data_IF_853279877339
#
_entry.id   IF_853279877339
#
_cell.length_a   1.000
_cell.length_b   1.000
_cell.length_c   1.000
_cell.angle_alpha   90.00
_cell.angle_beta   90.00
_cell.angle_gamma   90.00
#
_symmetry.space_group_name_H-M   'P 1'
#
loop_
_entity.id
_entity.type
_entity.pdbx_description
1 polymer ?
#
# COMPACT_ATOMS: atom_id res chain seq x y z
N UNK A 1 -3.45 -13.90 4.32
CA UNK A 1 -4.05 -13.46 3.61
C UNK A 1 -3.98 -13.41 2.37
N UNK A 2 -3.59 -12.11 2.02
CA UNK A 2 -3.28 -11.25 0.73
C UNK A 2 -2.64 -12.03 0.07
N UNK A 3 -1.24 -13.09 0.42
CA UNK A 3 -0.87 -13.78 -0.21
C UNK A 3 -1.13 -14.46 -1.57
N UNK A 4 -2.48 -15.34 -0.95
CA UNK A 4 -3.44 -15.85 -2.08
C UNK A 4 -4.54 -15.52 -2.70
N UNK A 5 -4.28 -14.03 -2.96
CA UNK A 5 -4.43 -13.04 -4.10
C UNK A 5 -3.88 -12.24 -5.25
N UNK A 6 -2.11 -13.26 -4.85
CA UNK A 6 -1.77 -13.09 -5.81
C UNK A 6 -0.28 -11.93 -5.55
N UNK A 7 -1.11 -11.46 -4.27
CA UNK A 7 0.14 -10.03 -3.58
C UNK A 7 1.50 -10.75 -2.55
N UNK A 8 2.16 -10.02 -3.45
CA UNK A 8 3.55 -11.03 -2.99
C UNK A 8 4.05 -10.60 -2.05
N UNK A 9 4.51 -11.54 -0.94
CA UNK A 9 4.65 -11.46 0.38
C UNK A 9 6.24 -10.53 0.75
N UNK A 10 6.40 -9.93 1.64
CA UNK A 10 8.54 -9.46 1.19
C UNK A 10 8.89 -9.87 2.82
N UNK A 11 8.87 -11.14 2.65
CA UNK A 11 8.93 -12.29 3.99
C UNK A 11 10.45 -12.98 3.61
N UNK A 12 10.12 -13.40 2.32
CA UNK A 12 11.13 -13.57 1.62
C UNK A 12 12.25 -12.73 1.23
N UNK A 13 13.13 -12.63 1.00
CA UNK A 13 14.27 -11.89 0.65
C UNK A 13 14.60 -12.69 -0.88
N UNK A 14 14.46 -13.57 -1.19
CA UNK A 14 14.85 -14.16 -2.54
C UNK A 14 13.52 -13.80 -3.64
N UNK A 15 12.75 -13.97 -3.11
CA UNK A 15 11.50 -13.94 -4.29
C UNK A 15 11.01 -11.92 -3.92
N UNK A 16 11.52 -11.16 -3.18
CA UNK A 16 11.46 -9.99 -3.34
C UNK A 16 12.62 -8.87 -4.57
N UNK A 17 14.00 -9.80 -4.12
CA UNK A 17 14.86 -9.24 -5.07
C UNK A 17 14.86 -9.44 -6.21
N UNK A 18 13.98 -10.79 -6.51
CA UNK A 18 13.72 -11.25 -7.90
C UNK A 18 12.76 -10.28 -8.87
N UNK A 19 11.48 -10.07 -7.73
CA UNK A 19 10.42 -8.96 -7.95
C UNK A 19 11.00 -7.30 -8.19
N UNK A 20 12.17 -7.38 -7.83
CA UNK A 20 12.87 -5.91 -7.57
C UNK A 20 14.31 -5.85 -7.79
N UNK A 21 14.99 -6.30 -9.07
CA UNK A 21 16.52 -6.38 -8.86
C UNK A 21 16.97 -4.85 -8.77
N UNK A 22 16.63 -4.05 -9.20
CA UNK A 22 17.30 -2.71 -9.22
C UNK A 22 17.51 -2.29 -7.31
N UNK A 23 16.60 -2.95 -6.53
CA UNK A 23 16.77 -2.44 -4.85
C UNK A 23 17.95 -4.01 -4.44
N UNK A 24 17.85 -4.82 -4.86
CA UNK A 24 18.48 -5.25 -4.56
C UNK A 24 20.47 -5.14 -4.93
N UNK A 25 20.60 -4.65 -6.33
CA UNK A 25 21.93 -3.32 -6.09
C UNK A 25 22.07 -2.78 -5.15
N UNK A 26 20.71 -2.11 -4.58
CA UNK A 26 21.58 -1.11 -3.61
C UNK A 26 21.40 -1.72 -2.10
N UNK A 27 20.95 -3.50 -2.10
CA UNK A 27 20.90 -3.58 -0.77
C UNK A 27 19.82 -2.90 -0.02
N UNK A 28 19.02 -2.40 -0.59
CA UNK A 28 17.33 -1.90 -0.28
C UNK A 28 16.25 -2.61 0.47
N UNK A 29 15.44 -3.18 1.33
CA UNK A 29 14.79 -3.92 1.33
C UNK A 29 13.51 -3.24 1.63
N UNK A 30 11.81 -4.11 1.55
CA UNK A 30 10.58 -3.24 1.54
C UNK A 30 10.79 -2.57 3.03
N UNK A 31 11.47 -3.40 3.92
CA UNK A 31 10.93 -2.25 5.32
C UNK A 31 11.95 -1.09 5.30
N UNK A 32 13.15 -1.22 4.08
CA UNK A 32 14.10 0.59 4.14
C UNK A 32 13.25 1.60 3.60
N UNK A 33 12.11 0.69 2.44
CA UNK A 33 11.58 1.74 1.37
C UNK A 33 10.52 2.28 2.24
N UNK A 34 9.48 1.22 2.83
CA UNK A 34 8.38 1.45 3.63
C UNK A 34 8.81 2.41 4.83
N UNK A 35 9.63 3.47 4.68
CA UNK A 35 10.13 3.96 6.24
C UNK A 35 10.47 5.80 5.75
N UNK A 36 10.17 6.29 6.90
CA UNK A 36 10.63 8.02 6.88
C UNK A 36 11.94 8.34 5.95
N UNK A 37 12.61 7.34 6.47
CA UNK A 37 13.83 7.76 5.76
C UNK A 37 14.38 7.80 4.59
N UNK A 38 13.24 6.72 3.76
CA UNK A 38 13.33 7.16 2.28
C UNK A 38 12.81 7.62 1.55
N UNK A 39 11.59 8.02 2.49
CA UNK A 39 10.71 9.29 1.62
C UNK A 39 11.44 10.39 1.58
N UNK A 40 12.22 10.97 2.35
CA UNK A 40 13.63 12.08 2.71
C UNK A 40 14.72 11.09 1.21
N UNK A 41 15.34 10.26 1.45
CA UNK A 41 16.76 10.34 1.10
C UNK A 41 16.42 9.68 -0.25
N UNK A 42 15.87 8.92 -0.59
CA UNK A 42 15.27 8.04 -1.78
C UNK A 42 14.04 8.02 -2.20
N UNK A 43 13.81 9.02 -2.21
CA UNK A 43 12.03 9.73 -2.78
C UNK A 43 11.78 8.72 -3.98
N UNK A 44 12.51 8.84 -5.00
CA UNK A 44 12.28 7.96 -6.07
C UNK A 44 12.18 6.65 -5.87
N UNK A 45 12.63 6.16 -5.11
CA UNK A 45 12.57 4.35 -5.08
C UNK A 45 11.93 4.32 -4.09
N UNK A 46 11.46 4.78 -2.77
CA UNK A 46 10.10 5.21 -1.98
C UNK A 46 8.98 4.89 -2.92
N UNK A 47 8.62 5.96 -3.93
CA UNK A 47 7.41 6.15 -4.52
C UNK A 47 7.29 5.11 -5.42
N UNK A 48 8.38 4.54 -5.81
CA UNK A 48 8.55 3.08 -6.71
C UNK A 48 8.07 2.65 -5.99
N UNK A 49 8.83 1.65 -5.06
CA UNK A 49 7.89 0.72 -4.38
C UNK A 49 5.92 0.57 -3.79
N UNK A 50 6.37 1.62 -3.34
CA UNK A 50 4.17 2.20 -3.26
C UNK A 50 3.24 1.99 -4.66
N UNK A 51 3.78 2.77 -5.79
CA UNK A 51 3.23 2.72 -6.71
C UNK A 51 3.33 1.50 -7.53
N UNK A 52 4.53 0.49 -7.64
CA UNK A 52 4.05 -1.00 -7.94
C UNK A 52 3.47 -1.50 -7.16
N UNK A 53 3.40 -1.37 -5.96
CA UNK A 53 2.03 -2.01 -4.94
C UNK A 53 0.95 -2.09 -4.95
N UNK A 54 0.88 -1.02 -5.43
CA UNK A 54 -0.76 -0.21 -5.94
C UNK A 54 -1.26 -0.69 -7.24
N UNK A 55 -0.59 -0.75 -8.14
CA UNK A 55 -0.83 -1.08 -9.23
C UNK A 55 -0.53 -2.79 -9.50
N UNK A 56 0.11 -3.89 -8.23
CA UNK A 56 -0.08 -4.81 -8.33
C UNK A 56 -1.73 -5.21 -7.89
N UNK A 57 -1.77 -4.60 -6.83
CA UNK A 57 -3.13 -4.81 -5.88
C UNK A 57 -4.10 -4.37 -6.88
N UNK A 58 -3.82 -3.86 -7.75
CA UNK A 58 -5.48 -3.14 -8.32
C UNK A 58 -5.39 -4.18 -9.68
N UNK A 59 -4.40 -5.07 -10.27
CA UNK A 59 -4.40 -5.64 -11.86
C UNK A 59 -4.76 -7.42 -10.59
N UNK A 60 -4.93 -7.22 -9.45
CA UNK A 60 -5.32 -8.56 -8.64
C UNK A 60 -6.67 -8.30 -7.90
N UNK A 61 -7.56 -9.17 -7.15
CA UNK A 61 -8.63 -9.40 -6.63
C UNK A 61 -8.23 -9.54 -5.60
N UNK A 62 -9.17 -10.02 -4.29
CA UNK A 62 -9.14 -10.75 -3.26
C UNK A 62 -9.66 -12.03 -3.19
N UNK A 63 -9.17 -12.75 -2.66
CA UNK A 63 -9.39 -14.08 -2.72
C UNK A 63 -10.64 -14.85 -2.02
N UNK A 64 -11.77 -15.69 -2.32
CA UNK A 64 -12.55 -16.22 -1.89
C UNK A 64 -12.51 -16.23 -0.52
N UNK A 65 -11.32 -16.45 0.26
CA UNK A 65 -11.14 -16.30 1.89
C UNK A 65 -11.44 -14.50 2.13
N UNK A 66 -11.74 -13.60 1.89
CA UNK A 66 -11.83 -12.54 2.25
C UNK A 66 -13.29 -12.31 2.02
N UNK A 67 -14.39 -13.32 1.32
CA UNK A 67 -15.63 -12.98 1.25
C UNK A 67 -16.39 -14.17 2.36
N UNK A 68 -15.77 -14.86 2.46
CA UNK A 68 -16.01 -15.67 3.54
C UNK A 68 -15.83 -15.44 5.06
N UNK A 69 -14.79 -14.36 5.33
CA UNK A 69 -14.78 -13.62 6.80
C UNK A 69 -16.20 -12.77 6.19
N UNK A 70 -16.46 -11.79 5.43
CA UNK A 70 -17.16 -10.84 5.20
C UNK A 70 -18.81 -11.56 5.89
N UNK A 71 -19.15 -12.95 4.85
CA UNK A 71 -20.17 -13.80 5.21
C UNK A 71 -20.32 -13.92 6.84
N UNK A 72 -19.38 -14.76 7.24
CA UNK A 72 -19.04 -15.01 8.70
C UNK A 72 -19.62 -13.99 9.55
N UNK A 73 -18.72 -12.79 9.59
CA UNK A 73 -19.07 -11.67 10.41
C UNK A 73 -20.38 -11.16 10.52
N UNK A 74 -21.06 -10.92 9.00
CA UNK A 74 -22.76 -10.88 8.85
C UNK A 74 -23.67 -11.53 9.23
N UNK A 75 -23.40 -13.00 10.04
CA UNK A 75 -24.32 -13.80 9.80
C UNK A 75 -24.36 -14.19 11.41
N UNK A 76 -23.12 -13.90 12.10
CA UNK A 76 -22.79 -14.80 13.55
C UNK A 76 -22.33 -14.11 13.88
N UNK A 77 -22.06 -12.73 13.92
CA UNK A 77 -21.36 -12.14 14.78
C UNK A 77 -21.82 -10.03 14.37
N UNK A 78 -22.56 -9.78 15.34
CA UNK A 78 -23.15 -8.13 15.67
C UNK A 78 -21.65 -7.45 16.03
N UNK A 79 -21.59 -8.02 16.79
CA UNK A 79 -20.25 -6.77 17.51
C UNK A 79 -18.73 -7.27 17.36
N UNK A 80 -18.54 -7.11 15.90
CA UNK A 80 -17.41 -7.75 15.44
C UNK A 80 -16.54 -6.33 14.19
N UNK A 81 -15.30 -7.01 14.27
CA UNK A 81 -14.59 -5.94 13.57
C UNK A 81 -13.23 -6.75 13.26
N UNK A 82 -13.14 -6.08 11.76
CA UNK A 82 -11.65 -6.96 10.96
C UNK A 82 -10.18 -5.65 11.89
N UNK A 83 -9.16 -6.34 12.66
CA UNK A 83 -8.37 -5.74 13.04
C UNK A 83 -7.17 -5.97 11.91
N UNK A 84 -6.38 -5.41 11.17
CA UNK A 84 -5.56 -5.90 9.80
C UNK A 84 -4.23 -4.80 10.25
N UNK A 85 -3.28 -5.32 9.80
CA UNK A 85 -1.79 -4.99 9.77
C UNK A 85 -1.34 -4.92 7.96
N UNK A 86 -2.43 -5.29 7.14
CA UNK A 86 -2.56 -5.17 5.58
C UNK A 86 -2.87 -3.77 5.29
N UNK A 87 -2.13 -3.30 4.50
CA UNK A 87 -2.56 -1.67 4.04
C UNK A 87 -3.16 -2.20 2.56
N UNK A 88 -3.38 -3.30 1.65
CA UNK A 88 -3.93 -3.25 0.62
C UNK A 88 -5.29 -3.25 -0.18
N UNK A 89 -6.02 -2.80 1.30
CA UNK A 89 -7.15 -2.42 1.17
C UNK A 89 -8.30 -3.22 0.64
N UNK A 90 -7.69 -4.99 0.59
CA UNK A 90 -8.60 -6.04 0.16
C UNK A 90 -9.55 -6.44 1.24
N UNK A 91 -9.86 -5.83 2.29
CA UNK A 91 -10.65 -6.14 3.16
C UNK A 91 -12.11 -5.10 2.90
N UNK A 92 -11.43 -4.25 2.24
CA UNK A 92 -12.60 -3.25 1.87
C UNK A 92 -13.07 -3.37 0.49
N UNK A 93 -11.99 -3.79 -0.42
CA UNK A 93 -12.37 -4.14 -1.68
C UNK A 93 -13.21 -5.42 -1.70
N UNK A 94 -13.25 -6.46 -0.54
CA UNK A 94 -14.37 -7.75 -0.66
C UNK A 94 -15.64 -7.15 -0.23
N UNK A 95 -15.88 -5.99 -0.35
CA UNK A 95 -17.57 -5.51 0.39
C UNK A 95 -17.78 -5.76 1.80
N UNK A 96 -16.43 -5.62 2.69
CA UNK A 96 -16.59 -5.21 4.13
C UNK A 96 -16.84 -3.83 4.45
N UNK A 97 -17.84 -3.42 5.33
CA UNK A 97 -17.86 -2.14 5.71
C UNK A 97 -17.22 -1.46 6.13
N UNK A 98 -16.41 -0.04 5.76
CA UNK A 98 -15.31 0.38 6.17
C UNK A 98 -15.55 0.37 7.63
N UNK A 99 -16.33 1.28 7.71
CA UNK A 99 -16.66 1.22 9.89
C UNK A 99 -16.24 -0.32 10.43
N UNK A 100 -16.26 -1.08 10.02
CA UNK A 100 -15.82 -2.33 10.58
C UNK A 100 -14.37 -2.88 10.20
N UNK A 101 -13.84 -2.28 10.11
CA UNK A 101 -12.38 -2.45 9.63
C UNK A 101 -11.00 -1.21 10.35
N UNK A 102 -10.30 -1.96 10.96
CA UNK A 102 -9.27 -1.19 11.45
C UNK A 102 -8.09 -1.51 10.64
N UNK A 103 -7.40 -0.61 9.94
CA UNK A 103 -6.26 -0.75 9.03
C UNK A 103 -5.41 0.09 9.97
N UNK A 104 -4.48 -0.84 10.56
CA UNK A 104 -3.64 -0.15 12.09
C UNK A 104 -1.90 0.34 11.48
N UNK A 105 -1.65 -0.24 10.23
CA UNK A 105 -0.58 0.36 9.97
C UNK A 105 -1.02 1.34 8.46
N UNK A 106 -2.06 1.73 8.60
CA UNK A 106 -2.78 2.85 7.37
C UNK A 106 -3.06 2.32 6.28
N UNK A 107 -3.05 2.66 4.76
CA UNK A 107 -3.35 2.20 3.98
C UNK A 107 -2.55 3.17 2.52
N UNK A 108 -2.01 2.28 1.52
CA UNK A 108 -1.74 2.75 0.65
C UNK A 108 -2.69 3.30 -0.65
N UNK A 109 -4.33 3.30 -0.03
CA UNK A 109 -4.66 4.31 -0.85
C UNK A 109 -5.21 5.63 -0.04
N UNK A 110 -4.62 5.68 0.81
CA UNK A 110 -4.70 7.09 1.54
C UNK A 110 -3.07 7.69 1.54
N UNK A 111 -3.12 9.21 1.17
CA UNK A 111 -2.36 10.06 1.34
C UNK A 111 -2.11 11.19 2.47
N UNK A 112 -0.84 11.32 2.98
CA UNK A 112 -1.10 12.71 4.03
C UNK A 112 0.12 13.33 3.14
N UNK A 113 0.82 14.66 3.67
CA UNK A 113 2.02 15.44 3.25
C UNK A 113 3.32 14.44 3.96
N UNK A 114 4.12 14.80 3.57
CA UNK A 114 5.40 14.31 3.90
C UNK A 114 6.02 15.58 4.43
N UNK A 115 5.58 16.76 4.38
CA UNK A 115 6.22 17.66 5.45
C UNK A 115 5.08 17.91 6.44
N UNK A 116 4.53 17.34 6.70
CA UNK A 116 3.30 16.85 7.80
C UNK A 116 2.71 18.65 7.97
N UNK A 117 2.41 18.91 7.25
CA UNK A 117 1.62 20.69 7.56
C UNK A 117 0.37 20.11 7.86
N UNK A 118 -0.41 19.73 8.08
CA UNK A 118 -1.65 18.88 8.81
C UNK A 118 -1.77 17.87 9.01
N UNK A 119 -2.35 17.36 9.82
CA UNK A 119 -2.66 15.50 10.23
C UNK A 119 -3.66 15.51 9.10
N UNK A 120 -4.56 15.71 8.30
CA UNK A 120 -5.21 15.72 7.30
C UNK A 120 -5.18 14.16 6.44
N UNK A 121 -5.50 13.32 6.19
CA UNK A 121 -5.50 12.02 5.30
C UNK A 121 -6.31 12.47 3.89
N UNK A 122 -6.48 11.63 3.22
CA UNK A 122 -7.45 12.42 1.65
C UNK A 122 -7.24 10.39 1.34
N UNK A 123 -8.65 10.10 1.13
CA UNK A 123 -8.13 8.54 0.15
C UNK A 123 -8.00 9.33 -1.47
N UNK A 124 -7.22 8.65 -2.05
CA UNK A 124 -6.42 8.58 -3.38
C UNK A 124 -6.62 7.40 -4.33
N UNK A 125 -7.54 6.55 -4.52
CA UNK A 125 -7.54 5.23 -5.49
C UNK A 125 -6.93 5.21 -7.02
N UNK A 126 -6.86 6.30 -7.29
CA UNK A 126 -6.30 6.31 -8.75
C UNK A 126 -4.68 5.72 -8.78
N UNK A 127 -5.04 4.65 -10.06
CA UNK A 127 -3.71 4.20 -10.56
C UNK A 127 -3.38 4.13 -12.11
N UNK A 128 -2.59 4.54 -12.88
CA UNK A 128 -1.30 4.63 -11.49
C UNK A 128 -0.89 6.15 -10.79
N UNK A 129 -0.54 6.43 -10.10
CA UNK A 129 -0.81 7.58 -9.00
C UNK A 129 0.45 8.42 -9.15
N UNK A 130 1.36 7.65 -9.78
CA UNK A 130 2.83 8.70 -10.41
C UNK A 130 3.12 7.29 -11.43
N UNK A 131 4.12 8.03 -11.91
CA UNK A 131 4.89 7.80 -13.39
C UNK A 131 5.86 6.43 -12.81
N UNK A 132 5.77 4.98 -13.13
CA UNK A 132 6.76 4.17 -12.42
C UNK A 132 7.40 3.43 -13.91
N UNK A 133 9.01 3.61 -13.54
CA UNK A 133 10.23 3.07 -14.94
C UNK A 133 10.16 1.06 -13.92
N UNK A 134 9.65 0.56 -14.25
CA UNK A 134 9.62 -0.89 -14.00
C UNK A 134 10.97 -1.10 -14.05
N UNK A 135 11.73 -1.16 -15.13
CA UNK A 135 13.31 -1.37 -15.19
C UNK A 135 14.34 -1.20 -14.04
N UNK A 136 13.86 0.16 -13.57
CA UNK A 136 14.88 1.18 -12.80
C UNK A 136 14.08 1.35 -11.73
N UNK A 137 13.40 1.04 -11.26
CA UNK A 137 12.62 1.18 -9.85
C UNK A 137 12.08 2.75 -9.11
N UNK A 138 12.44 3.53 -10.59
CA UNK A 138 12.13 4.84 -10.13
C UNK A 138 10.79 5.51 -10.38
N UNK A 139 10.13 6.56 -9.58
CA UNK A 139 9.12 7.11 -9.99
C UNK A 139 9.43 8.44 -10.02
N UNK A 140 8.32 9.04 -10.64
CA UNK A 140 8.51 10.25 -10.91
C UNK A 140 6.77 11.47 -11.24
N UNK A 141 6.64 12.23 -11.04
CA UNK A 141 5.36 12.76 -10.88
C UNK A 141 4.49 12.40 -9.63
N UNK A 142 5.01 12.74 -9.18
CA UNK A 142 4.27 12.32 -7.00
C UNK A 142 3.40 12.83 -7.37
N UNK A 143 2.23 12.50 -6.43
CA UNK A 143 1.15 13.14 -5.82
C UNK A 143 1.46 14.27 -4.33
N UNK A 144 1.17 15.55 -5.22
CA UNK A 144 1.34 16.87 -3.47
C UNK A 144 0.21 16.79 -2.78
N UNK A 145 -0.07 17.58 -1.80
CA UNK A 145 -0.22 17.71 -0.30
C UNK A 145 -1.88 18.77 -1.09
N UNK A 146 -2.84 18.74 -1.09
CA UNK A 146 -3.76 19.46 -1.12
C UNK A 146 -3.62 20.74 -0.68
N UNK A 147 -3.18 21.02 0.29
CA UNK A 147 -2.92 22.36 0.92
C UNK A 147 -1.42 23.25 1.12
N UNK A 148 -0.61 22.40 1.16
CA UNK A 148 0.80 22.75 0.73
C UNK A 148 1.82 23.01 -0.23
N UNK A 149 0.51 21.93 -1.28
CA UNK A 149 1.69 21.57 -2.79
C UNK A 149 2.78 20.57 -2.63
N UNK A 150 3.51 20.62 -1.15
CA UNK A 150 4.81 20.01 -1.22
C UNK A 150 4.02 18.57 -1.58
N UNK A 151 5.48 17.20 -1.99
CA UNK A 151 4.64 16.25 -1.81
C UNK A 151 4.29 15.19 -0.79
N UNK A 152 3.14 14.94 -1.59
CA UNK A 152 2.28 13.50 -0.36
C UNK A 152 3.19 12.09 -0.23
N UNK A 153 2.58 11.63 0.32
CA UNK A 153 3.35 10.28 0.87
C UNK A 153 1.73 9.39 1.34
N UNK A 154 1.96 8.12 0.81
CA UNK A 154 1.16 7.47 1.47
C UNK A 154 1.12 7.51 3.09
N UNK A 155 -0.05 6.99 3.37
CA UNK A 155 -0.77 7.23 4.90
C UNK A 155 -0.06 5.89 5.57
#
# INVERSE_FOLDING_TARGET
>A
MSADSNIPTFRDKEGYWKNFPPFKEKNLQAQDLASPWAFRNELQHAWAFYEWRRQNANDNSPHEGYKIIDKWMKNNFEDTFIHTTNTDGYHLRSGCPSHRIIEVHGSMWRLQCLNVCSHVFWDEETVPLCNLDQNTMRASNYPTCQKCKSTARPH
#
